data_IF_051844091595
#
_entry.id   IF_051844091595
#
_cell.length_a   1.000
_cell.length_b   1.000
_cell.length_c   1.000
_cell.angle_alpha   90.00
_cell.angle_beta   90.00
_cell.angle_gamma   90.00
#
_symmetry.space_group_name_H-M   'P 1'
#
loop_
_entity.id
_entity.type
_entity.pdbx_description
1 polymer ?
#
# COMPACT_ATOMS: atom_id res chain seq x y z
N UNK A 1 -21.05 5.07 16.49
CA UNK A 1 -20.77 6.17 15.66
C UNK A 1 -19.62 5.17 14.72
N UNK A 2 -20.43 4.75 14.03
CA UNK A 2 -18.87 3.85 12.76
C UNK A 2 -18.39 5.31 11.92
N UNK A 3 -17.07 5.45 12.92
CA UNK A 3 -16.21 6.26 12.12
C UNK A 3 -15.30 5.82 11.40
N UNK A 4 -15.31 6.73 9.93
CA UNK A 4 -14.28 6.11 9.39
C UNK A 4 -12.99 6.26 9.66
N UNK A 5 -12.29 4.41 9.15
CA UNK A 5 -11.06 3.90 9.85
C UNK A 5 -10.12 5.01 9.00
N UNK A 6 -8.82 4.53 10.33
CA UNK A 6 -7.70 5.74 10.01
C UNK A 6 -6.94 5.25 9.14
N UNK A 7 -7.08 6.56 8.13
CA UNK A 7 -5.85 5.86 6.71
C UNK A 7 -4.76 6.14 7.06
N UNK A 8 -3.75 5.73 6.44
CA UNK A 8 -2.21 5.61 6.41
C UNK A 8 -1.87 5.98 5.58
N UNK A 9 -0.94 7.20 4.86
CA UNK A 9 -0.56 7.46 3.54
C UNK A 9 -0.01 6.22 3.36
N UNK A 10 -0.16 5.51 2.31
CA UNK A 10 0.89 4.75 1.90
C UNK A 10 2.64 4.99 1.73
N UNK A 11 3.20 4.19 1.53
CA UNK A 11 4.66 4.54 2.02
C UNK A 11 5.42 3.61 1.03
N UNK A 12 6.32 3.95 0.39
CA UNK A 12 7.41 2.93 -0.39
C UNK A 12 8.71 2.89 -0.09
N UNK A 13 8.99 1.61 0.38
CA UNK A 13 10.40 1.36 0.83
C UNK A 13 11.44 1.97 -0.17
N UNK A 14 12.32 3.21 0.50
CA UNK A 14 13.70 3.37 -0.22
C UNK A 14 14.63 2.14 -0.41
N UNK A 15 15.23 2.16 -1.66
CA UNK A 15 15.94 0.92 -1.92
C UNK A 15 17.50 1.57 -2.41
N UNK A 16 17.76 0.42 -2.16
CA UNK A 16 19.41 1.33 -3.00
C UNK A 16 20.30 -0.42 -3.58
N UNK A 17 19.38 -1.16 -4.22
CA UNK A 17 20.40 -2.51 -4.53
C UNK A 17 21.70 -2.46 -4.96
N UNK A 18 22.73 -3.26 -4.43
CA UNK A 18 24.19 -3.28 -4.63
C UNK A 18 24.02 -4.42 -6.23
N UNK A 19 23.48 -5.45 -6.23
CA UNK A 19 23.71 -6.37 -6.82
C UNK A 19 21.98 -6.95 -7.24
N UNK A 20 22.08 -7.80 -8.58
CA UNK A 20 20.68 -8.23 -9.54
C UNK A 20 19.59 -9.34 -7.97
N UNK A 21 20.27 -9.81 -6.95
CA UNK A 21 19.60 -10.32 -6.13
C UNK A 21 19.17 -9.56 -5.52
N UNK A 22 19.63 -8.09 -4.62
CA UNK A 22 19.00 -7.41 -4.11
C UNK A 22 17.86 -6.72 -4.49
N UNK A 23 18.07 -6.39 -5.81
CA UNK A 23 17.25 -5.30 -6.78
C UNK A 23 15.79 -6.33 -6.88
N UNK A 24 15.97 -7.60 -7.22
CA UNK A 24 15.09 -8.60 -7.13
C UNK A 24 13.80 -8.94 -5.80
N UNK A 25 14.84 -9.00 -4.73
CA UNK A 25 14.13 -9.10 -3.64
C UNK A 25 13.36 -7.23 -3.12
N UNK A 26 14.14 -6.23 -3.60
CA UNK A 26 13.53 -4.81 -3.76
C UNK A 26 12.11 -4.83 -4.44
N UNK A 27 12.09 -5.39 -5.57
CA UNK A 27 11.18 -5.87 -6.33
C UNK A 27 10.31 -6.53 -5.97
N UNK A 28 10.39 -7.33 -5.20
CA UNK A 28 9.83 -8.07 -4.55
C UNK A 28 8.68 -7.21 -3.42
N UNK A 29 9.09 -6.70 -2.51
CA UNK A 29 9.26 -5.96 -1.42
C UNK A 29 8.34 -4.51 -2.20
N UNK A 30 8.71 -3.79 -3.18
CA UNK A 30 7.84 -2.72 -3.53
C UNK A 30 6.74 -3.08 -4.35
N UNK A 31 6.40 -4.32 -4.80
CA UNK A 31 5.18 -4.71 -5.42
C UNK A 31 4.28 -5.56 -4.02
N UNK A 32 4.83 -5.86 -2.98
CA UNK A 32 4.12 -6.05 -1.90
C UNK A 32 3.47 -4.19 -1.41
N UNK A 33 4.50 -3.17 -1.13
CA UNK A 33 3.88 -2.30 -0.66
C UNK A 33 3.03 -1.66 -1.22
N UNK A 34 3.07 -1.86 -3.16
CA UNK A 34 2.24 -1.42 -3.87
C UNK A 34 0.35 -1.85 -3.44
N UNK A 35 1.02 -3.73 -3.32
CA UNK A 35 -0.53 -4.18 -2.93
C UNK A 35 -1.16 -3.73 -2.00
N UNK A 36 -0.17 -3.95 -0.72
CA UNK A 36 -0.88 -2.98 0.13
C UNK A 36 -1.70 -1.41 0.71
N UNK A 37 -0.70 -0.67 -0.40
CA UNK A 37 -1.70 0.36 -0.67
C UNK A 37 -2.96 0.34 -1.36
N UNK A 38 -3.05 -0.42 -2.67
CA UNK A 38 -3.98 -0.79 -3.41
C UNK A 38 -5.52 -1.03 -2.45
N UNK A 39 -4.89 -2.30 -1.11
CA UNK A 39 -5.59 -2.54 -0.59
C UNK A 39 -6.62 -1.39 0.38
N UNK A 40 -5.60 -0.26 0.77
CA UNK A 40 -6.22 0.93 1.23
C UNK A 40 -7.04 1.72 1.00
N UNK A 41 -6.91 2.09 -0.38
CA UNK A 41 -7.67 2.74 -1.43
C UNK A 41 -8.77 2.25 -1.85
N UNK A 42 -9.07 0.62 -1.92
CA UNK A 42 -10.13 0.17 -1.98
C UNK A 42 -11.14 0.37 -0.83
N UNK A 43 -10.28 -0.29 0.00
CA UNK A 43 -11.10 0.07 1.73
C UNK A 43 -11.67 1.48 1.61
N UNK A 44 -11.11 2.67 1.17
CA UNK A 44 -11.10 4.20 1.51
C UNK A 44 -12.89 4.01 0.45
N UNK A 45 -12.22 3.72 -0.76
CA UNK A 45 -13.59 3.59 -1.94
C UNK A 45 -14.84 3.14 -1.07
N UNK A 46 -15.10 1.64 -0.76
CA UNK A 46 -15.74 0.93 -0.40
C UNK A 46 -16.85 1.80 0.67
N UNK A 47 -16.13 2.43 2.24
CA UNK A 47 -16.76 3.14 2.83
C UNK A 47 -17.30 4.27 1.94
N UNK A 48 -16.73 5.36 1.08
CA UNK A 48 -17.23 6.16 0.47
C UNK A 48 -19.11 5.80 -0.58
N UNK A 49 -18.58 4.63 -1.33
CA UNK A 49 -20.10 3.98 -1.62
C UNK A 49 -21.25 3.87 -0.72
N UNK A 50 -20.52 2.90 0.39
CA UNK A 50 -21.45 2.70 1.75
C UNK A 50 -22.45 4.05 2.43
N UNK A 51 -21.71 5.22 2.16
CA UNK A 51 -22.48 6.31 1.97
C UNK A 51 -23.69 6.83 1.61
N UNK A 52 -24.67 7.06 1.60
CA UNK A 52 -25.91 7.34 1.17
C UNK A 52 -25.72 8.87 0.26
#
# INVERSE_FOLDING_TARGET
MIGCPVVTRCQLPSTAPRNNGELLDDSEALEAAWADCAAQVDMVYDAQQARP
#
